data_IF_232993901039
#
_entry.id   IF_232993901039
#
_cell.length_a   1.000
_cell.length_b   1.000
_cell.length_c   1.000
_cell.angle_alpha   90.00
_cell.angle_beta   90.00
_cell.angle_gamma   90.00
#
_symmetry.space_group_name_H-M   'P 1'
#
loop_
_entity.id
_entity.type
_entity.pdbx_description
1 polymer ?
#
# COMPACT_ATOMS: atom_id res chain seq x y z
N UNK A 1 2.52 -35.48 -5.40
CA UNK A 1 3.38 -35.19 -4.24
C UNK A 1 3.24 -36.16 -3.29
N UNK A 2 2.37 -37.86 -3.73
CA UNK A 2 2.32 -38.87 -3.13
C UNK A 2 3.45 -39.36 -3.49
N UNK A 3 4.33 -39.50 -5.01
CA UNK A 3 5.30 -40.24 -5.19
C UNK A 3 6.67 -39.65 -4.63
N UNK A 4 6.48 -38.31 -4.56
CA UNK A 4 8.24 -38.27 -3.31
C UNK A 4 8.29 -38.57 -2.33
N UNK A 5 6.77 -38.46 -1.73
CA UNK A 5 6.89 -39.17 0.17
C UNK A 5 7.04 -40.60 -0.11
N UNK A 6 6.56 -41.57 -0.99
CA UNK A 6 6.74 -43.01 -1.27
C UNK A 6 8.24 -43.35 -1.42
N UNK A 7 9.14 -41.84 -2.01
CA UNK A 7 10.45 -42.25 -1.97
C UNK A 7 11.59 -41.75 -0.65
N UNK A 8 10.48 -41.28 0.47
CA UNK A 8 11.19 -40.90 1.59
C UNK A 8 12.04 -39.15 0.95
N UNK A 9 10.85 -38.77 0.23
CA UNK A 9 11.51 -37.14 1.02
C UNK A 9 11.52 -36.77 2.25
N UNK A 10 12.53 -36.04 2.69
CA UNK A 10 11.43 -35.32 3.75
C UNK A 10 10.90 -33.47 3.13
N UNK A 11 9.78 -33.43 3.79
CA UNK A 11 8.76 -32.64 3.68
C UNK A 11 8.62 -31.40 4.91
N UNK A 12 9.79 -31.71 5.86
CA UNK A 12 10.37 -30.19 6.64
C UNK A 12 11.62 -29.97 6.22
N UNK A 13 12.04 -30.04 5.52
CA UNK A 13 13.59 -29.83 5.04
C UNK A 13 12.98 -27.87 4.51
N UNK A 14 14.15 -27.40 5.32
CA UNK A 14 14.13 -25.70 4.65
C UNK A 14 14.94 -25.07 3.26
N UNK A 15 14.36 -24.53 2.92
CA UNK A 15 15.27 -23.49 2.04
C UNK A 15 15.88 -22.51 2.66
N UNK A 16 17.11 -21.76 1.99
CA UNK A 16 17.42 -20.70 2.33
C UNK A 16 16.91 -19.64 3.19
N UNK A 17 15.40 -19.18 2.77
CA UNK A 17 14.62 -18.52 3.33
C UNK A 17 14.00 -18.88 4.47
N UNK A 18 13.68 -20.09 4.60
CA UNK A 18 13.35 -20.80 6.14
C UNK A 18 12.35 -21.64 5.70
N UNK A 19 11.54 -21.64 4.27
CA UNK A 19 10.23 -21.98 4.20
C UNK A 19 10.46 -23.59 3.90
N UNK A 20 9.60 -24.35 4.56
CA UNK A 20 9.28 -25.66 4.32
C UNK A 20 8.33 -26.00 3.11
N UNK A 21 7.87 -27.29 2.72
CA UNK A 21 6.90 -27.47 1.85
C UNK A 21 5.23 -27.12 2.12
N UNK A 22 5.21 -26.62 3.28
CA UNK A 22 3.58 -26.21 3.73
C UNK A 22 3.93 -24.64 3.42
N UNK A 23 4.94 -24.07 4.03
CA UNK A 23 4.82 -22.70 3.52
C UNK A 23 4.79 -22.60 1.98
N UNK A 24 5.62 -23.07 1.08
CA UNK A 24 5.32 -23.31 -0.44
C UNK A 24 4.16 -23.64 -0.76
N UNK A 25 3.49 -24.49 -0.49
CA UNK A 25 2.10 -24.49 -0.96
C UNK A 25 1.23 -23.93 -0.62
N UNK A 26 1.05 -22.85 0.38
CA UNK A 26 0.05 -21.63 0.81
C UNK A 26 0.71 -20.72 0.36
N UNK A 27 1.98 -19.74 -0.15
CA UNK A 27 2.64 -19.45 -1.19
C UNK A 27 1.90 -19.88 -2.86
N UNK A 28 1.67 -20.80 -3.08
CA UNK A 28 1.29 -21.28 -4.27
C UNK A 28 0.12 -21.51 -4.25
N UNK A 29 -0.93 -21.36 -3.52
CA UNK A 29 -2.53 -21.09 -3.30
C UNK A 29 -2.80 -22.92 -4.06
N UNK A 30 -1.93 -23.95 -3.27
CA UNK A 30 -2.33 -25.59 -3.72
C UNK A 30 -3.02 -25.85 -2.10
N UNK A 31 -4.20 -25.55 -2.23
CA UNK A 31 -5.17 -25.88 -0.98
C UNK A 31 -4.79 -27.60 -0.65
N UNK A 32 -5.49 -28.16 -1.85
CA UNK A 32 -5.45 -29.82 -1.46
C UNK A 32 -3.99 -30.31 -1.26
N UNK A 33 -2.57 -30.21 -1.51
CA UNK A 33 -1.07 -30.04 -1.45
C UNK A 33 -1.59 -29.40 0.23
N UNK A 34 -1.87 -28.22 1.03
CA UNK A 34 -1.82 -27.98 2.01
C UNK A 34 -2.87 -28.72 2.78
N UNK A 35 -3.94 -29.26 2.36
CA UNK A 35 -4.65 -30.41 2.80
C UNK A 35 -4.23 -31.68 3.28
N UNK A 36 -3.46 -32.22 2.45
CA UNK A 36 -2.65 -33.57 2.59
C UNK A 36 -1.79 -33.26 3.26
N UNK A 37 -0.60 -32.11 3.53
CA UNK A 37 0.17 -32.44 4.63
C UNK A 37 0.25 -32.23 6.13
N UNK A 38 -1.03 -31.10 5.95
CA UNK A 38 -1.57 -31.07 7.29
C UNK A 38 -2.04 -31.98 7.82
N UNK A 39 -2.74 -32.81 7.21
CA UNK A 39 -3.44 -34.03 7.80
C UNK A 39 -3.07 -35.40 8.20
N UNK A 40 -1.42 -35.68 7.26
CA UNK A 40 -0.61 -36.64 7.72
C UNK A 40 0.45 -36.68 8.57
N UNK A 41 0.39 -35.41 9.13
CA UNK A 41 1.89 -34.38 9.92
C UNK A 41 1.87 -33.35 10.52
N UNK A 42 2.12 -33.28 11.80
CA UNK A 42 2.28 -32.59 12.92
C UNK A 42 3.21 -31.79 13.09
N UNK A 43 3.98 -32.05 12.80
CA UNK A 43 5.50 -31.35 13.72
C UNK A 43 5.60 -29.46 12.85
N UNK A 44 4.54 -29.28 12.03
CA UNK A 44 4.61 -27.70 11.31
C UNK A 44 4.72 -26.42 12.28
N UNK A 45 3.75 -26.95 13.25
CA UNK A 45 3.72 -26.05 14.23
C UNK A 45 5.29 -26.05 15.60
N UNK A 46 5.76 -26.61 14.85
CA UNK A 46 7.22 -26.95 16.47
C UNK A 46 8.23 -25.90 16.52
N UNK A 47 8.36 -25.30 17.61
CA UNK A 47 9.22 -24.07 17.20
C UNK A 47 10.79 -24.14 17.62
N UNK A 48 11.08 -25.09 17.28
CA UNK A 48 12.68 -25.82 17.10
C UNK A 48 13.27 -25.96 15.99
N UNK A 49 12.46 -25.52 14.93
CA UNK A 49 12.67 -26.11 13.47
C UNK A 49 13.40 -24.96 13.17
N UNK A 50 13.27 -23.32 13.55
CA UNK A 50 13.88 -22.32 13.59
C UNK A 50 13.24 -22.42 11.55
N UNK A 51 11.78 -22.47 11.27
CA UNK A 51 10.83 -22.31 10.07
C UNK A 51 10.13 -21.09 10.12
N UNK A 52 9.49 -20.39 9.17
CA UNK A 52 9.19 -19.42 8.96
C UNK A 52 7.33 -20.09 9.45
N UNK A 53 6.96 -19.41 9.92
CA UNK A 53 5.05 -19.99 10.80
C UNK A 53 4.63 -19.82 9.53
N UNK A 54 3.75 -21.35 9.25
CA UNK A 54 2.47 -21.02 8.27
C UNK A 54 1.59 -20.15 7.90
N UNK A 55 0.87 -19.85 9.54
CA UNK A 55 0.24 -19.25 9.52
C UNK A 55 0.76 -17.72 9.04
N UNK A 56 1.65 -17.17 9.49
CA UNK A 56 1.80 -15.73 9.00
C UNK A 56 2.72 -15.89 7.44
N UNK A 57 2.50 -17.04 6.46
CA UNK A 57 2.88 -16.96 5.26
C UNK A 57 1.06 -16.52 4.66
N UNK A 58 0.07 -17.14 5.38
CA UNK A 58 -1.03 -16.91 4.87
C UNK A 58 -1.84 -15.65 4.82
N UNK A 59 -1.34 -14.87 6.31
CA UNK A 59 -2.03 -13.91 6.34
C UNK A 59 -0.98 -12.87 5.61
N UNK A 60 0.52 -12.92 5.58
CA UNK A 60 1.58 -12.12 4.62
C UNK A 60 0.73 -11.87 3.02
N UNK A 61 0.28 -13.21 2.72
CA UNK A 61 -0.70 -13.26 1.05
C UNK A 61 -1.51 -13.20 0.95
N UNK A 62 -2.62 -12.95 2.28
CA UNK A 62 -3.81 -12.30 2.13
C UNK A 62 -4.42 -13.90 1.60
N UNK A 63 -4.37 -14.90 1.83
CA UNK A 63 -4.66 -16.62 1.38
C UNK A 63 -5.99 -16.82 2.38
N UNK A 64 -7.06 -16.02 2.23
CA UNK A 64 -8.12 -16.81 3.26
C UNK A 64 -8.79 -17.93 3.13
N UNK A 65 -8.60 -18.56 2.09
CA UNK A 65 -8.54 -20.24 2.06
C UNK A 65 -7.76 -21.04 3.19
N UNK A 66 -6.01 -20.72 2.91
CA UNK A 66 -5.30 -21.24 3.55
C UNK A 66 -5.34 -20.77 4.92
N UNK A 67 -6.05 -19.61 5.40
CA UNK A 67 -6.24 -19.20 6.79
C UNK A 67 -6.88 -20.07 8.01
N UNK A 68 -7.89 -20.19 6.72
CA UNK A 68 -9.42 -20.77 7.21
C UNK A 68 -9.12 -22.77 7.33
N UNK A 69 -7.91 -22.70 6.53
CA UNK A 69 -7.54 -24.28 6.69
C UNK A 69 -6.81 -24.79 7.74
N UNK A 70 -5.73 -23.70 7.63
CA UNK A 70 -4.92 -24.07 8.98
C UNK A 70 -5.74 -23.62 10.39
N UNK A 71 -6.60 -22.72 10.54
CA UNK A 71 -7.52 -22.76 11.38
C UNK A 71 -8.65 -24.08 11.78
N UNK A 72 -9.44 -24.46 10.66
CA UNK A 72 -9.55 -25.63 10.81
C UNK A 72 -8.92 -26.97 11.62
N UNK A 73 -7.53 -26.69 11.22
CA UNK A 73 -6.67 -27.95 11.23
C UNK A 73 -6.26 -27.56 12.55
N UNK A 74 -6.87 -26.96 13.49
CA UNK A 74 -6.00 -26.69 14.59
C UNK A 74 -4.40 -26.03 14.76
N UNK A 75 -4.26 -25.30 13.80
CA UNK A 75 -2.86 -25.13 13.53
C UNK A 75 -2.68 -23.73 14.78
N UNK A 76 -1.48 -23.62 15.80
CA UNK A 76 -1.62 -22.20 16.06
C UNK A 76 -1.46 -21.36 15.92
N UNK A 77 -2.50 -20.32 16.08
CA UNK A 77 -2.68 -19.18 15.58
C UNK A 77 -2.16 -18.24 15.85
N UNK A 78 -1.26 -17.14 15.03
CA UNK A 78 -0.67 -15.84 15.41
C UNK A 78 -1.44 -14.93 14.77
N UNK A 79 -2.27 -14.55 15.22
CA UNK A 79 -2.80 -12.88 15.05
C UNK A 79 -2.37 -11.50 15.53
N UNK A 80 -1.12 -11.57 14.96
CA UNK A 80 0.11 -10.12 15.08
C UNK A 80 -0.51 -9.27 14.05
N UNK A 81 -0.88 -8.27 14.06
CA UNK A 81 -1.97 -7.04 13.30
C UNK A 81 -0.58 -6.37 13.55
N UNK A 82 0.79 -6.46 12.29
CA UNK A 82 1.64 -5.47 12.29
C UNK A 82 1.68 -4.90 11.10
N UNK A 83 2.35 -3.94 11.11
CA UNK A 83 2.50 -2.86 9.81
C UNK A 83 3.52 -4.08 9.39
N UNK A 84 4.18 -4.69 7.66
CA UNK A 84 4.75 -5.04 7.15
C UNK A 84 4.99 -4.16 6.27
N UNK A 85 4.48 -3.78 5.53
CA UNK A 85 4.66 -2.83 3.99
C UNK A 85 4.58 -1.06 4.52
N UNK A 86 6.06 -0.69 4.27
CA UNK A 86 6.27 1.10 4.36
C UNK A 86 6.64 1.24 2.89
N UNK A 87 5.93 2.35 2.64
CA UNK A 87 6.06 2.75 0.84
C UNK A 87 6.15 4.14 1.21
N UNK A 88 6.83 4.44 -0.15
CA UNK A 88 7.78 5.91 -0.13
C UNK A 88 7.40 6.71 -1.25
N UNK A 89 6.26 7.27 -1.57
CA UNK A 89 6.35 7.99 -2.92
C UNK A 89 6.55 9.27 -3.05
N UNK A 90 6.64 9.35 -4.28
CA UNK A 90 6.90 10.57 -5.22
C UNK A 90 5.70 10.94 -5.80
N UNK A 91 4.79 12.14 -5.71
CA UNK A 91 3.59 12.81 -6.90
C UNK A 91 3.50 13.75 -7.50
N UNK A 92 2.55 14.27 -8.45
CA UNK A 92 2.16 15.44 -9.04
C UNK A 92 0.55 15.44 -8.64
N UNK A 93 0.26 16.64 -7.86
CA UNK A 93 -0.90 16.89 -7.61
C UNK A 93 -1.59 17.71 -8.80
N UNK A 94 -2.58 17.46 -9.21
CA UNK A 94 -2.68 18.97 -10.28
C UNK A 94 -3.99 18.70 -10.70
N UNK A 95 -4.52 20.47 -11.42
CA UNK A 95 -5.78 20.56 -11.34
C UNK A 95 -5.69 21.40 -13.13
N UNK A 96 -6.32 21.56 -13.32
CA UNK A 96 -6.73 22.40 -14.69
C UNK A 96 -5.74 23.92 -14.61
N UNK A 97 -5.60 24.50 -13.49
CA UNK A 97 -4.78 25.79 -13.17
C UNK A 97 -3.81 25.72 -12.12
N UNK A 98 -3.74 24.49 -11.22
CA UNK A 98 -2.36 24.81 -10.20
C UNK A 98 -1.98 23.03 -10.15
N UNK A 99 -0.63 23.16 -9.59
CA UNK A 99 -0.22 21.74 -9.35
C UNK A 99 0.31 22.04 -7.80
N UNK A 100 1.07 20.85 -7.68
CA UNK A 100 1.50 20.33 -5.94
C UNK A 100 2.60 19.37 -6.89
N UNK A 101 4.01 19.15 -5.55
CA UNK A 101 4.45 17.97 -5.63
C UNK A 101 4.74 17.50 -4.45
N UNK A 102 4.23 16.17 -4.45
CA UNK A 102 4.04 15.93 -2.87
C UNK A 102 5.12 14.79 -2.77
N UNK A 103 5.23 14.70 -1.34
CA UNK A 103 6.11 13.24 -0.84
C UNK A 103 5.27 12.41 0.16
N UNK A 104 5.31 11.34 -0.08
CA UNK A 104 3.95 10.46 1.12
C UNK A 104 4.80 9.07 1.50
N UNK A 105 4.81 9.24 2.99
CA UNK A 105 4.94 7.78 3.39
C UNK A 105 3.39 7.41 3.98
N UNK A 106 3.58 5.77 3.61
CA UNK A 106 2.33 4.24 4.03
C UNK A 106 2.90 3.90 4.85
N UNK A 107 2.35 3.45 5.57
CA UNK A 107 2.49 1.96 6.58
C UNK A 107 1.45 1.16 6.27
N UNK A 108 1.37 -0.29 5.49
CA UNK A 108 0.33 -1.35 5.32
C UNK A 108 0.13 -2.17 6.29
N UNK A 109 -0.89 -3.01 7.02
CA UNK A 109 -0.81 -3.97 7.69
C UNK A 109 -1.76 -5.16 6.77
N UNK A 110 -1.34 -6.27 6.48
CA UNK A 110 -1.57 -6.78 5.08
C UNK A 110 -2.65 -7.59 5.40
N UNK A 111 -3.41 -8.13 6.44
CA UNK A 111 -4.73 -9.18 7.22
C UNK A 111 -6.09 -8.14 6.35
N UNK A 112 -5.95 -6.97 7.26
CA UNK A 112 -6.74 -6.47 6.50
C UNK A 112 -6.56 -5.39 5.39
N UNK A 113 -5.30 -5.13 4.53
CA UNK A 113 -4.82 -4.12 3.72
C UNK A 113 -5.42 -2.30 3.99
N UNK A 114 -5.33 -2.20 5.17
CA UNK A 114 -4.92 -0.96 5.78
C UNK A 114 -3.77 -0.64 6.17
N UNK A 115 -4.20 0.58 6.08
CA UNK A 115 -2.79 1.41 6.22
C UNK A 115 -2.92 3.18 6.82
N UNK A 116 -2.47 3.70 7.37
CA UNK A 116 -1.78 5.05 7.71
C UNK A 116 -1.07 5.54 6.70
N UNK A 117 -1.60 6.60 5.72
CA UNK A 117 -0.85 7.31 5.20
C UNK A 117 -0.58 9.23 6.11
N UNK A 118 1.07 9.78 5.65
CA UNK A 118 1.17 10.80 5.88
C UNK A 118 2.36 11.03 5.09
N UNK A 119 1.75 12.76 4.10
CA UNK A 119 2.44 13.49 3.27
C UNK A 119 2.71 14.85 3.46
N UNK A 120 3.71 15.10 2.96
CA UNK A 120 3.18 17.03 2.43
C UNK A 120 3.37 17.33 0.80
N UNK A 121 2.36 18.04 0.74
CA UNK A 121 2.41 18.62 -1.01
C UNK A 121 3.08 19.71 -0.72
N UNK A 122 4.09 20.72 -1.67
CA UNK A 122 4.38 21.74 -1.66
C UNK A 122 4.04 22.37 -3.41
N UNK A 123 4.39 23.77 -3.76
CA UNK A 123 4.88 23.87 -4.54
C UNK A 123 5.90 24.34 -4.63
N UNK A 124 7.15 23.24 -5.68
CA UNK A 124 8.78 24.29 -6.24
C UNK A 124 8.58 25.70 -6.40
N UNK A 125 7.66 25.80 -7.39
CA UNK A 125 7.28 27.17 -8.07
C UNK A 125 6.16 27.82 -7.71
N UNK A 126 6.40 28.86 -7.65
CA UNK A 126 5.09 30.02 -8.18
C UNK A 126 3.88 29.68 -8.94
N UNK A 127 2.69 29.33 -8.23
CA UNK A 127 1.67 29.32 -9.43
C UNK A 127 0.64 30.76 -9.42
N UNK A 128 0.44 31.00 -10.37
CA UNK A 128 -0.54 32.28 -10.42
C UNK A 128 -2.23 31.68 -10.21
N UNK A 129 -2.45 32.60 -9.53
CA UNK A 129 -3.76 32.66 -8.39
C UNK A 129 -4.54 33.67 -8.89
N UNK A 130 -5.87 33.75 -9.02
CA UNK A 130 -6.77 34.60 -8.57
C UNK A 130 -7.63 34.63 -7.37
N UNK A 131 -8.06 35.61 -6.77
CA UNK A 131 -8.63 36.17 -5.71
C UNK A 131 -9.96 36.92 -5.83
N UNK A 132 -11.05 36.90 -5.78
CA UNK A 132 -11.72 37.87 -5.76
C UNK A 132 -12.06 38.79 -4.81
N UNK A 133 -11.99 39.82 -5.25
CA UNK A 133 -12.80 40.82 -4.04
C UNK A 133 -14.22 41.31 -4.40
N UNK A 134 -14.37 41.88 -5.49
CA UNK A 134 -15.88 42.83 -5.91
C UNK A 134 -16.25 41.06 -7.31
N UNK A 135 -17.75 41.68 -7.53
CA UNK A 135 -18.13 41.34 -8.45
C UNK A 135 -17.52 41.07 -9.97
N UNK A 136 -16.62 42.10 -10.03
CA UNK A 136 -16.24 42.92 -11.25
C UNK A 136 -14.45 43.12 -11.07
N UNK A 137 -13.98 42.53 -9.84
CA UNK A 137 -12.72 42.96 -9.33
C UNK A 137 -11.58 41.61 -9.01
N UNK A 138 -10.86 41.73 -9.70
CA UNK A 138 -9.83 40.07 -9.61
C UNK A 138 -8.88 40.31 -9.55
N UNK A 139 -8.17 40.34 -8.18
CA UNK A 139 -6.01 40.23 -8.18
C UNK A 139 -5.74 39.05 -8.85
N UNK A 140 -4.69 39.38 -9.18
CA UNK A 140 -3.50 38.31 -9.45
C UNK A 140 -2.50 38.28 -8.85
N UNK A 141 -2.31 36.99 -7.99
CA UNK A 141 -1.43 36.72 -7.39
C UNK A 141 -0.30 35.31 -7.65
N UNK A 142 0.78 35.65 -6.79
CA UNK A 142 1.60 34.23 -6.69
C UNK A 142 1.40 33.40 -5.81
N UNK A 143 1.27 32.37 -5.56
CA UNK A 143 1.02 31.24 -4.65
C UNK A 143 2.03 30.21 -4.09
N UNK A 144 2.68 29.94 -3.35
CA UNK A 144 3.74 29.20 -2.75
C UNK A 144 3.04 28.43 -1.70
N UNK A 145 2.00 27.69 -1.69
CA UNK A 145 1.37 27.41 -0.34
C UNK A 145 2.30 25.85 -0.41
N UNK A 146 2.17 25.27 0.70
CA UNK A 146 2.23 24.02 1.16
C UNK A 146 0.79 23.36 2.13
N UNK A 147 1.11 21.64 1.96
CA UNK A 147 -0.40 21.05 2.45
C UNK A 147 0.76 20.05 3.12
N UNK A 148 0.12 19.84 5.09
CA UNK A 148 0.49 18.68 5.36
C UNK A 148 -0.58 17.40 6.11
N UNK A 149 -0.37 16.50 5.56
CA UNK A 149 -1.85 15.46 6.20
C UNK A 149 -1.30 14.17 6.72
N UNK A 150 -2.30 13.31 7.02
CA UNK A 150 -2.14 12.55 7.99
C UNK A 150 -3.74 11.65 7.73
N UNK A 151 -3.42 10.42 7.40
CA UNK A 151 -5.04 9.73 7.19
C UNK A 151 -4.61 8.31 7.52
N UNK A 152 -6.24 7.51 6.91
CA UNK A 152 -6.23 6.26 6.51
C UNK A 152 -6.01 6.01 5.25
N UNK A 153 -5.79 5.16 4.99
CA UNK A 153 -6.45 3.69 3.75
C UNK A 153 -6.96 2.38 3.85
N UNK A 154 -7.63 2.47 2.44
CA UNK A 154 -7.95 0.55 2.34
C UNK A 154 -7.60 0.57 0.95
N UNK A 155 -6.80 -0.62 1.00
CA UNK A 155 -6.46 -1.20 -0.52
C UNK A 155 -7.79 -2.62 -0.66
N UNK A 156 -8.54 -2.74 -1.87
CA UNK A 156 -8.52 -3.06 -1.98
C UNK A 156 -8.30 -4.30 -3.94
N UNK A 157 -7.72 -5.78 -3.15
CA UNK A 157 -7.35 -6.46 -4.44
C UNK A 157 -7.94 -6.74 -5.81
N UNK A 158 -8.02 -5.86 -6.64
CA UNK A 158 -8.52 -6.39 -8.14
C UNK A 158 -7.61 -8.20 -8.62
N UNK A 159 -6.49 -7.97 -8.45
CA UNK A 159 -5.93 -9.31 -9.04
C UNK A 159 -4.87 -9.83 -8.07
N UNK A 160 -4.49 -11.02 -7.87
CA UNK A 160 -3.52 -11.65 -7.35
C UNK A 160 -2.68 -12.63 -8.03
N UNK A 161 -1.94 -12.44 -8.40
CA UNK A 161 -1.07 -12.58 -9.65
C UNK A 161 0.49 -13.23 -9.02
N UNK A 162 1.46 -14.26 -9.06
CA UNK A 162 2.44 -13.86 -8.03
C UNK A 162 3.82 -13.36 -8.84
N UNK A 163 3.10 -13.15 -10.43
CA UNK A 163 4.95 -12.73 -10.85
C UNK A 163 4.31 -11.69 -11.71
N UNK A 164 3.23 -11.69 -12.15
CA UNK A 164 2.46 -10.68 -12.99
C UNK A 164 2.18 -9.23 -12.00
N UNK A 165 1.68 -8.30 -13.06
CA UNK A 165 1.74 -7.10 -12.05
C UNK A 165 0.44 -6.71 -11.38
N UNK A 166 0.28 -6.65 -10.00
CA UNK A 166 -1.11 -6.75 -9.50
C UNK A 166 -1.63 -4.96 -9.46
N UNK A 167 -3.07 -5.05 -9.21
CA UNK A 167 -4.08 -4.30 -9.19
C UNK A 167 -4.85 -3.72 -8.23
N UNK A 168 -4.99 -2.91 -7.61
CA UNK A 168 -5.77 -2.75 -6.46
C UNK A 168 -6.47 -1.05 -6.64
N UNK A 169 -7.55 -1.19 -6.42
CA UNK A 169 -8.35 0.27 -5.88
C UNK A 169 -8.05 0.59 -4.40
N UNK A 170 -7.80 1.87 -4.03
CA UNK A 170 -7.50 2.52 -2.84
C UNK A 170 -8.45 3.36 -2.32
N UNK A 171 -9.08 3.33 -1.37
CA UNK A 171 -10.20 4.11 -0.94
C UNK A 171 -8.99 4.89 0.42
N UNK A 172 -9.05 6.02 0.27
CA UNK A 172 -8.41 6.77 1.53
C UNK A 172 -8.88 8.29 1.93
N UNK A 173 -8.85 8.60 3.55
CA UNK A 173 -9.66 9.74 3.87
C UNK A 173 -8.61 10.24 4.64
N UNK A 174 -8.02 11.25 4.49
CA UNK A 174 -6.78 12.61 5.37
C UNK A 174 -7.28 13.74 5.52
N UNK A 175 -6.53 13.50 6.52
CA UNK A 175 -6.84 15.11 7.70
C UNK A 175 -5.83 16.02 7.46
N UNK A 176 -5.87 16.64 6.68
CA UNK A 176 -4.58 18.07 5.96
C UNK A 176 -4.61 19.58 6.83
N UNK A 177 -3.67 20.10 6.73
CA UNK A 177 -3.34 21.67 7.13
C UNK A 177 -2.67 22.21 5.87
N UNK A 178 -3.18 22.93 5.99
CA UNK A 178 -2.84 24.06 4.87
C UNK A 178 -2.00 25.32 5.16
N UNK A 179 -0.92 25.60 4.55
CA UNK A 179 0.31 26.62 5.43
C UNK A 179 0.02 27.58 3.99
N UNK A 180 -0.58 28.63 4.65
CA UNK A 180 -0.89 29.98 3.34
C UNK A 180 -0.01 30.40 3.54
N UNK A 181 0.42 30.77 2.71
CA UNK A 181 1.79 31.19 2.22
C UNK A 181 1.94 32.52 2.28
N UNK A 182 2.62 33.93 2.53
CA UNK A 182 2.85 35.22 1.95
C UNK A 182 2.43 35.49 0.62
N UNK A 183 1.89 35.87 -0.25
CA UNK A 183 1.57 36.41 -1.31
C UNK A 183 3.01 36.92 -1.92
N UNK A 184 3.30 36.70 -3.08
CA UNK A 184 4.68 37.58 -3.16
C UNK A 184 4.12 39.00 -3.93
N UNK A 185 4.76 39.62 -3.22
CA UNK A 185 4.75 41.08 -3.57
C UNK A 185 3.53 42.16 -2.42
N UNK A 186 2.50 41.25 -1.70
CA UNK A 186 1.59 41.70 -0.84
C UNK A 186 2.24 41.35 0.77
N UNK A 187 1.15 42.13 1.54
CA UNK A 187 0.78 41.50 3.17
C UNK A 187 -0.30 40.58 2.85
N UNK A 188 -0.83 40.07 2.07
CA UNK A 188 -1.53 39.38 1.91
C UNK A 188 -1.50 38.19 2.23
N UNK A 189 -1.73 36.99 3.68
CA UNK A 189 -1.60 35.66 3.52
C UNK A 189 -2.82 35.05 3.91
N UNK A 190 -2.70 34.07 2.71
CA UNK A 190 -4.30 33.38 2.70
C UNK A 190 -4.35 32.59 3.87
N UNK A 191 -5.41 32.51 4.66
CA UNK A 191 -5.58 31.99 6.25
C UNK A 191 -5.41 30.29 5.70
N UNK A 192 -4.55 29.73 7.32
CA UNK A 192 -3.71 28.73 7.50
C UNK A 192 -5.81 27.96 8.19
N UNK A 193 -6.18 26.51 6.95
CA UNK A 193 -7.66 25.88 6.65
C UNK A 193 -6.91 24.36 6.84
N UNK A 194 -8.17 23.83 7.97
CA UNK A 194 -7.67 22.31 8.30
C UNK A 194 -8.74 21.88 6.89
N UNK A 195 -8.59 20.78 6.41
CA UNK A 195 -9.05 20.23 5.07
C UNK A 195 -9.19 18.56 5.49
N UNK A 196 -10.25 18.39 4.71
CA UNK A 196 -10.78 16.60 4.62
C UNK A 196 -10.37 16.46 3.20
N UNK A 197 -9.94 15.19 3.26
CA UNK A 197 -9.22 15.03 1.86
C UNK A 197 -9.94 13.59 1.47
N UNK A 198 -10.87 13.40 1.03
CA UNK A 198 -11.39 12.33 0.44
C UNK A 198 -10.83 11.69 -0.64
N UNK A 199 -10.08 10.46 -1.23
CA UNK A 199 -9.76 10.54 -2.51
C UNK A 199 -9.79 8.49 -2.62
N UNK A 200 -9.84 8.61 -4.14
CA UNK A 200 -9.85 6.98 -4.93
C UNK A 200 -8.59 6.88 -5.97
N UNK A 201 -7.74 5.95 -5.66
CA UNK A 201 -6.86 5.91 -6.86
C UNK A 201 -7.05 4.63 -6.86
N UNK A 202 -6.25 4.24 -8.26
CA UNK A 202 -5.96 2.90 -8.96
C UNK A 202 -4.32 2.51 -9.25
N UNK A 203 -4.14 1.65 -8.33
CA UNK A 203 -2.32 1.25 -7.67
C UNK A 203 -2.14 -0.16 -8.71
N UNK A 204 -1.22 0.31 -9.56
CA UNK A 204 0.04 -1.01 -10.16
C UNK A 204 1.30 -1.70 -9.63
N UNK A 205 1.03 -2.45 -9.01
CA UNK A 205 2.43 -2.67 -8.40
C UNK A 205 3.28 -4.11 -9.22
N UNK A 206 4.22 -3.74 -8.87
CA UNK A 206 5.04 -4.96 -9.71
C UNK A 206 5.90 -5.38 -9.03
N UNK A 207 6.53 -6.63 -7.84
CA UNK A 207 7.63 -6.22 -7.01
C UNK A 207 7.32 -5.10 -6.07
N UNK A 208 8.69 -4.76 -5.76
CA UNK A 208 8.83 -3.36 -4.83
C UNK A 208 8.37 -1.83 -5.25
N UNK A 209 7.78 -1.62 -6.78
CA UNK A 209 7.11 -0.30 -7.14
C UNK A 209 5.88 -0.58 -7.32
N UNK A 210 5.92 0.55 -7.30
CA UNK A 210 4.14 1.11 -7.61
C UNK A 210 3.93 1.80 -8.30
N UNK A 211 2.87 2.36 -9.13
CA UNK A 211 2.54 3.28 -9.96
C UNK A 211 1.34 3.54 -9.20
N UNK A 212 0.16 4.87 -9.51
CA UNK A 212 -0.91 5.64 -8.52
C UNK A 212 -1.04 6.48 -9.18
N UNK A 213 -2.53 6.48 -9.48
CA UNK A 213 -3.61 7.38 -10.31
C UNK A 213 -4.07 7.61 -9.28
N UNK A 214 -4.91 8.89 -8.45
CA UNK A 214 -5.54 8.97 -8.00
C UNK A 214 -6.58 10.72 -8.29
N UNK A 215 -7.97 10.18 -8.14
CA UNK A 215 -8.37 11.30 -7.50
C UNK A 215 -8.83 11.81 -6.55
N UNK A 216 -8.67 13.05 -5.71
CA UNK A 216 -8.71 13.68 -4.81
C UNK A 216 -9.92 14.83 -4.83
N UNK A 217 -10.52 15.03 -3.55
CA UNK A 217 -11.60 16.24 -3.69
C UNK A 217 -10.78 17.04 -2.58
N UNK A 218 -10.44 18.36 -3.31
CA UNK A 218 -9.77 19.06 -1.98
C UNK A 218 -10.33 20.68 -2.16
N UNK A 219 -10.62 21.67 -1.76
CA UNK A 219 -11.57 22.94 -1.91
C UNK A 219 -10.15 23.86 -1.67
N UNK A 220 -9.99 25.07 -2.54
CA UNK A 220 -9.65 25.89 -2.51
C UNK A 220 -10.30 27.29 -2.72
N UNK A 221 -9.81 28.42 -2.07
CA UNK A 221 -10.29 29.51 -1.77
C UNK A 221 -10.00 30.30 -3.03
N UNK A 222 -9.10 30.04 -4.17
CA UNK A 222 -9.09 30.41 -5.03
C UNK A 222 -9.85 30.65 -6.33
N UNK A 223 -9.84 31.33 -6.86
CA UNK A 223 -10.84 31.57 -7.74
C UNK A 223 -11.24 30.40 -9.20
N UNK A 224 -12.11 29.99 -9.54
CA UNK A 224 -11.89 29.07 -10.90
C UNK A 224 -11.21 27.85 -10.46
N UNK A 225 -10.49 27.90 -9.17
CA UNK A 225 -9.80 26.32 -9.16
C UNK A 225 -11.03 25.47 -8.52
N UNK A 226 -11.30 24.24 -9.26
CA UNK A 226 -12.30 23.62 -9.21
C UNK A 226 -11.54 22.39 -7.72
N UNK A 227 -12.38 22.33 -6.88
CA UNK A 227 -12.05 20.93 -5.67
C UNK A 227 -11.64 19.69 -6.30
N UNK A 228 -11.62 19.21 -7.76
CA UNK A 228 -11.17 17.77 -8.13
C UNK A 228 -10.09 18.19 -8.51
N UNK A 229 -8.77 16.97 -7.89
CA UNK A 229 -7.60 17.27 -8.23
C UNK A 229 -7.44 16.07 -8.10
N UNK A 230 -6.39 15.59 -9.74
CA UNK A 230 -5.54 14.60 -10.54
C UNK A 230 -3.97 14.18 -9.59
N UNK A 231 -3.98 13.13 -9.25
CA UNK A 231 -2.57 12.98 -8.56
C UNK A 231 -1.97 11.55 -9.08
N UNK A 232 -0.87 11.61 -9.53
CA UNK A 232 0.08 10.69 -10.44
C UNK A 232 1.48 10.42 -9.38
N UNK A 233 1.59 9.64 -8.92
CA UNK A 233 2.40 9.03 -7.93
C UNK A 233 3.55 7.62 -8.45
N UNK A 234 4.47 7.71 -8.04
CA UNK A 234 5.35 6.69 -7.98
C UNK A 234 5.65 6.33 -6.70
N UNK A 235 5.62 5.04 -6.57
CA UNK A 235 6.44 4.38 -5.47
C UNK A 235 7.13 3.18 -5.01
N UNK A 236 8.22 3.52 -4.02
CA UNK A 236 8.63 2.17 -3.51
C UNK A 236 8.25 1.80 -1.98
N UNK A 237 8.27 0.37 -2.39
CA UNK A 237 7.57 -0.60 -1.18
C UNK A 237 8.52 -1.20 -0.64
N UNK A 238 9.46 -1.16 0.82
CA UNK A 238 9.93 -2.09 1.61
C UNK A 238 8.86 -2.97 2.39
N UNK A 239 9.35 -3.69 2.50
CA UNK A 239 8.75 -5.43 3.64
C UNK A 239 9.85 -5.20 4.74
N UNK A 240 9.34 -5.33 5.94
CA UNK A 240 9.72 -5.36 7.05
C UNK A 240 10.00 -6.62 7.78
N UNK A 241 9.03 -7.24 7.42
CA UNK A 241 9.00 -8.64 7.79
C UNK A 241 9.76 -9.26 6.80
N UNK A 242 10.50 -10.66 7.37
CA UNK A 242 11.86 -11.69 6.54
C UNK A 242 10.38 -13.21 6.09
N UNK A 243 9.21 -12.71 5.72
CA UNK A 243 8.49 -13.99 5.46
C UNK A 243 8.21 -14.36 4.42
N UNK A 244 8.37 -12.69 3.52
CA UNK A 244 8.65 -13.02 2.00
C UNK A 244 9.98 -13.32 1.42
N UNK A 245 9.74 -14.66 0.67
CA UNK A 245 10.76 -15.31 -0.36
C UNK A 245 10.39 -14.81 -1.54
N UNK A 246 11.72 -14.80 -2.35
CA UNK A 246 11.24 -14.77 -3.96
C UNK A 246 11.02 -15.94 -4.44
N UNK A 247 10.03 -15.34 -5.82
CA UNK A 247 9.50 -16.33 -6.33
C UNK A 247 11.00 -17.08 -7.40
N UNK A 248 11.46 -17.98 -7.65
CA UNK A 248 12.21 -18.45 -8.91
C UNK A 248 11.67 -19.03 -9.80
N UNK A 249 11.49 -18.79 -10.87
CA UNK A 249 10.95 -19.41 -11.90
C UNK A 249 12.41 -20.48 -12.48
N UNK A 250 12.04 -22.04 -12.49
CA UNK A 250 13.01 -22.85 -12.79
C UNK A 250 12.53 -23.33 -13.94
N UNK A 251 13.54 -22.86 -15.17
CA UNK A 251 13.26 -23.76 -16.40
C UNK A 251 13.44 -24.89 -16.28
N UNK A 252 12.64 -26.11 -16.59
CA UNK A 252 12.89 -27.19 -16.60
C UNK A 252 13.01 -27.42 -18.64
N UNK A 253 14.72 -27.91 -18.44
CA UNK A 253 15.00 -28.74 -19.61
C UNK A 253 14.58 -29.91 -19.87
#
# INVERSE_FOLDING_TARGET
MDLLLKKGVDIYEKNIYKWDALNLTIRSDQEEAAKMLLKKYDRWADPERDVINPYNVAVTYRDKEMIDLLEKSNFPVNRRTQFDQMALSVSLKTCFRDFYTGFTLSFKEPLSNMGIITGFDTKLWYSRVLIKENENLFYQYLDKSSLVYGGIFKEFPLTDNLVKSNYYITASLSAAYSFGNKLKGTLIQPGNEFKVIPAVSIKMSKKNFALISAIEFTGTDFYKIGPLWWRFGFSYNFFLNNVRAPVKIIKWY
#
